data_IF_613217716623
#
_entry.id   IF_613217716623
#
_cell.length_a   1.000
_cell.length_b   1.000
_cell.length_c   1.000
_cell.angle_alpha   90.00
_cell.angle_beta   90.00
_cell.angle_gamma   90.00
#
_symmetry.space_group_name_H-M   'P 1'
#
loop_
_entity.id
_entity.type
_entity.pdbx_description
1 polymer ?
#
# COMPACT_ATOMS: atom_id res chain seq x y z
N UNK A 1 28.93 -11.02 9.61
CA UNK A 1 28.26 -9.57 9.40
C UNK A 1 27.26 -9.23 10.45
N UNK A 2 27.12 -8.24 10.62
CA UNK A 2 26.96 -7.33 12.12
C UNK A 2 25.26 -7.51 11.71
N UNK A 3 24.79 -7.60 13.62
CA UNK A 3 23.54 -7.73 13.66
C UNK A 3 22.61 -6.52 13.13
N UNK A 4 22.94 -5.25 12.96
CA UNK A 4 22.13 -4.48 12.42
C UNK A 4 21.73 -4.66 10.50
N UNK A 5 23.01 -5.15 10.16
CA UNK A 5 23.15 -5.45 8.96
C UNK A 5 22.38 -6.83 8.29
N UNK A 6 22.20 -7.80 9.05
CA UNK A 6 21.07 -9.16 9.12
C UNK A 6 19.96 -8.38 9.37
N UNK A 7 19.62 -7.80 10.17
CA UNK A 7 18.29 -7.40 10.41
C UNK A 7 17.87 -6.27 9.18
N UNK A 8 18.40 -5.43 9.18
CA UNK A 8 18.18 -4.87 7.61
C UNK A 8 18.28 -5.28 6.09
N UNK A 9 18.72 -6.97 6.22
CA UNK A 9 18.13 -7.79 5.18
C UNK A 9 17.16 -8.04 5.39
N UNK A 10 16.75 -8.92 6.31
CA UNK A 10 16.10 -9.44 6.85
C UNK A 10 14.21 -8.63 6.74
N UNK A 11 14.61 -7.38 6.74
CA UNK A 11 13.54 -7.06 6.60
C UNK A 11 13.01 -6.45 5.08
N UNK A 12 14.33 -6.25 4.08
CA UNK A 12 13.98 -6.11 2.87
C UNK A 12 13.64 -6.81 2.32
N UNK A 13 14.29 -8.35 2.48
CA UNK A 13 13.84 -9.65 2.28
C UNK A 13 12.61 -10.05 2.34
N UNK A 14 11.70 -9.99 3.25
CA UNK A 14 10.54 -9.54 3.72
C UNK A 14 9.34 -8.83 3.47
N UNK A 15 9.80 -7.64 2.70
CA UNK A 15 9.35 -6.50 1.84
C UNK A 15 7.93 -7.61 1.01
N UNK A 16 6.77 -7.04 1.05
CA UNK A 16 5.88 -8.24 0.42
C UNK A 16 5.36 -7.14 -1.11
N UNK A 17 5.72 -7.85 -2.43
CA UNK A 17 4.77 -6.86 -3.38
C UNK A 17 3.44 -7.15 -3.41
N UNK A 18 3.00 -6.30 -3.64
CA UNK A 18 1.48 -6.14 -4.03
C UNK A 18 1.03 -4.85 -5.22
N UNK A 19 0.73 -5.86 -6.46
CA UNK A 19 0.17 -5.30 -7.38
C UNK A 19 -1.53 -4.93 -7.12
N UNK A 20 -1.61 -3.17 -7.41
CA UNK A 20 -2.87 -2.97 -7.30
C UNK A 20 -3.25 -2.35 -8.65
N UNK A 21 -4.84 -2.35 -9.14
CA UNK A 21 -5.61 -3.24 -8.05
C UNK A 21 -5.11 -5.03 -8.18
N UNK A 22 -5.74 -5.60 -6.69
CA UNK A 22 -5.26 -7.05 -6.80
C UNK A 22 -6.90 -7.62 -7.36
N UNK A 23 -6.12 -8.62 -8.51
CA UNK A 23 -6.64 -9.54 -9.52
C UNK A 23 -7.89 -10.10 -8.65
N UNK A 24 -7.77 -10.28 -7.15
CA UNK A 24 -8.59 -11.18 -6.58
C UNK A 24 -9.77 -9.93 -5.36
N UNK A 25 -9.46 -9.03 -5.37
CA UNK A 25 -10.12 -8.01 -4.67
C UNK A 25 -11.41 -7.00 -4.90
N UNK A 26 -11.88 -7.82 -6.44
CA UNK A 26 -12.72 -7.21 -7.20
C UNK A 26 -13.55 -8.45 -7.98
N UNK A 27 -14.31 -9.15 -7.29
CA UNK A 27 -15.55 -9.77 -7.12
C UNK A 27 -17.26 -8.91 -6.90
N UNK A 28 -17.45 -9.27 -7.61
CA UNK A 28 -19.25 -8.67 -7.45
C UNK A 28 -19.64 -9.04 -5.77
N UNK A 29 -19.34 -9.74 -5.05
CA UNK A 29 -19.63 -9.87 -3.72
C UNK A 29 -19.58 -9.20 -2.96
N UNK A 30 -17.93 -8.94 -3.20
CA UNK A 30 -17.08 -8.43 -2.09
C UNK A 30 -17.13 -6.83 -2.34
N UNK A 31 -17.76 -6.18 -3.95
CA UNK A 31 -17.60 -4.76 -4.08
C UNK A 31 -19.12 -4.28 -3.43
N UNK A 32 -19.87 -5.19 -3.29
CA UNK A 32 -21.78 -5.03 -3.22
C UNK A 32 -21.59 -5.43 -1.31
N UNK A 33 -20.78 -6.09 -0.87
CA UNK A 33 -21.32 -5.90 0.54
C UNK A 33 -19.99 -4.71 0.95
N UNK A 34 -18.70 -4.44 0.33
CA UNK A 34 -18.32 -2.86 0.59
C UNK A 34 -19.44 -1.84 0.62
N UNK A 35 -19.96 -1.56 -0.83
CA UNK A 35 -20.94 -0.37 -1.41
C UNK A 35 -22.68 -0.60 -0.30
N UNK A 36 -22.82 -1.58 -0.22
CA UNK A 36 -24.37 -1.76 0.65
C UNK A 36 -23.72 -1.19 1.96
N UNK A 37 -22.53 -1.43 2.60
CA UNK A 37 -22.33 -1.01 3.53
C UNK A 37 -22.62 0.41 4.07
N UNK A 38 -22.78 1.41 3.12
CA UNK A 38 -22.89 2.79 3.15
C UNK A 38 -24.16 2.98 2.97
N UNK A 39 -24.81 4.48 3.45
CA UNK A 39 -26.07 5.01 2.94
C UNK A 39 -26.31 4.73 1.22
N UNK A 40 -27.61 4.28 1.23
CA UNK A 40 -27.95 4.75 -0.40
C UNK A 40 -28.86 6.02 -0.15
N UNK A 41 -29.39 6.54 1.27
CA UNK A 41 -29.68 8.05 0.75
C UNK A 41 -30.37 8.12 2.86
N UNK A 42 -30.33 9.86 2.32
CA UNK A 42 -30.30 10.27 4.00
C UNK A 42 -31.08 11.74 3.59
N UNK A 43 -31.55 12.00 4.86
CA UNK A 43 -32.76 13.04 4.66
C UNK A 43 -32.01 14.74 4.38
N UNK A 44 -30.86 14.86 5.08
CA UNK A 44 -29.65 15.58 4.64
C UNK A 44 -28.08 15.34 4.39
N UNK A 45 -27.83 15.88 4.26
CA UNK A 45 -26.76 16.20 3.69
C UNK A 45 -25.45 15.96 5.25
N UNK A 46 -26.13 16.18 6.31
CA UNK A 46 -25.32 16.04 7.67
C UNK A 46 -25.04 14.39 8.11
N UNK A 47 -26.72 14.08 7.72
CA UNK A 47 -27.41 12.60 8.25
C UNK A 47 -26.46 11.83 7.30
N UNK A 48 -26.31 12.21 6.16
CA UNK A 48 -25.52 11.11 5.00
C UNK A 48 -23.85 11.26 5.20
N UNK A 49 -23.58 12.64 6.12
CA UNK A 49 -22.30 12.38 6.17
C UNK A 49 -21.82 11.54 7.23
N UNK A 50 -22.45 12.01 8.47
CA UNK A 50 -22.60 11.04 9.66
C UNK A 50 -22.70 9.24 9.30
N UNK A 51 -23.55 8.98 8.79
CA UNK A 51 -23.76 7.68 8.50
C UNK A 51 -22.60 7.06 7.32
N UNK A 52 -22.12 7.76 6.69
CA UNK A 52 -21.26 7.23 5.28
C UNK A 52 -19.70 7.20 6.43
N UNK A 53 -19.31 8.20 7.42
CA UNK A 53 -18.26 8.25 8.35
C UNK A 53 -18.53 6.79 9.35
N UNK A 54 -19.49 6.71 9.63
CA UNK A 54 -19.98 5.06 10.40
C UNK A 54 -19.61 4.12 9.65
N UNK A 55 -20.40 3.99 8.41
CA UNK A 55 -19.85 2.84 7.32
C UNK A 55 -18.98 2.94 7.42
N UNK A 56 -17.73 3.50 6.68
CA UNK A 56 -16.14 3.92 6.56
C UNK A 56 -15.22 3.48 8.13
N UNK A 57 -16.20 3.88 9.30
CA UNK A 57 -15.26 2.92 10.74
C UNK A 57 -15.61 1.32 10.65
N UNK A 58 -16.97 0.95 10.11
CA UNK A 58 -16.92 -0.13 10.13
C UNK A 58 -16.77 -1.32 9.39
N UNK A 59 -16.33 -0.51 7.74
CA UNK A 59 -15.65 -1.35 6.95
C UNK A 59 -13.93 -1.03 7.02
N UNK A 60 -14.04 0.02 7.64
CA UNK A 60 -12.10 -0.42 8.10
C UNK A 60 -11.62 -1.26 8.89
N UNK A 61 -12.69 -1.99 9.60
CA UNK A 61 -12.40 -2.59 10.23
C UNK A 61 -11.48 -4.24 9.72
N UNK A 62 -12.18 -4.18 9.34
CA UNK A 62 -11.91 -5.46 7.84
C UNK A 62 -10.32 -5.11 7.31
N UNK A 63 -9.84 -6.49 7.54
CA UNK A 63 -7.95 -6.59 7.19
C UNK A 63 -8.15 -6.27 5.89
N UNK A 64 -9.56 -7.09 4.89
CA UNK A 64 -9.41 -6.72 3.81
C UNK A 64 -9.51 -5.57 2.76
N UNK A 65 -10.76 -4.80 3.35
CA UNK A 65 -11.68 -3.77 3.25
C UNK A 65 -10.85 -2.45 3.35
N UNK A 66 -9.56 -2.60 5.15
CA UNK A 66 -8.76 -1.52 5.35
C UNK A 66 -7.45 -1.87 4.01
N UNK A 67 -7.35 -2.58 3.49
CA UNK A 67 -6.12 -2.21 2.27
C UNK A 67 -6.89 -2.08 0.95
N UNK A 68 -7.79 -2.25 0.63
CA UNK A 68 -8.97 -1.39 -0.22
C UNK A 68 -9.16 -0.28 -0.30
N UNK A 69 -9.32 0.22 0.56
CA UNK A 69 -9.49 1.84 0.83
C UNK A 69 -8.23 2.61 1.15
N UNK A 70 -7.19 1.82 1.40
CA UNK A 70 -5.84 2.92 1.41
C UNK A 70 -5.51 3.24 0.50
N UNK A 71 -5.91 2.71 -1.33
CA UNK A 71 -5.46 3.30 -2.11
C UNK A 71 -6.20 3.70 -2.79
N UNK A 72 -5.50 4.60 -4.30
CA UNK A 72 -6.67 5.45 -5.08
C UNK A 72 -7.28 4.64 -5.60
N UNK A 73 -8.35 5.30 -5.55
CA UNK A 73 -9.26 4.48 -6.85
C UNK A 73 -9.18 4.69 -8.40
N UNK A 74 -8.34 5.59 -8.55
CA UNK A 74 -7.55 5.93 -9.82
C UNK A 74 -6.37 4.87 -10.02
N UNK A 75 -6.37 4.03 -10.56
CA UNK A 75 -5.52 3.09 -11.02
C UNK A 75 -4.68 3.45 -12.23
N UNK A 76 -5.23 4.54 -12.90
CA UNK A 76 -4.21 5.19 -14.35
C UNK A 76 -3.11 5.47 -13.52
N UNK A 77 -3.28 6.47 -12.36
CA UNK A 77 -2.06 7.16 -11.67
C UNK A 77 -0.97 6.18 -11.65
N UNK A 78 0.32 6.39 -11.51
CA UNK A 78 1.69 5.82 -11.55
C UNK A 78 1.61 6.30 -10.04
N UNK A 79 1.10 5.38 -8.74
CA UNK A 79 1.19 5.51 -7.78
C UNK A 79 1.99 4.27 -7.43
N UNK A 80 3.23 4.44 -6.60
CA UNK A 80 3.65 3.57 -5.73
C UNK A 80 4.43 3.58 -4.43
N UNK A 81 3.91 3.22 -3.50
CA UNK A 81 4.04 3.50 -2.21
C UNK A 81 4.77 2.27 -0.89
N UNK A 82 5.82 2.16 -0.18
CA UNK A 82 5.97 1.54 0.63
C UNK A 82 5.12 2.10 2.05
N UNK A 83 4.27 0.94 2.17
CA UNK A 83 3.26 0.88 3.73
C UNK A 83 4.08 0.50 4.59
N UNK A 84 4.19 1.51 5.59
CA UNK A 84 5.41 0.68 6.75
C UNK A 84 4.58 -0.53 8.05
N UNK A 85 3.44 -0.13 8.20
CA UNK A 85 2.93 -1.00 9.24
C UNK A 85 2.73 -2.54 8.83
N UNK A 86 2.38 -2.79 7.42
CA UNK A 86 2.35 -4.08 7.06
C UNK A 86 4.07 -4.60 6.15
N UNK A 87 4.81 -3.58 5.78
CA UNK A 87 5.88 -3.83 5.21
C UNK A 87 5.92 -4.35 3.51
N UNK A 88 4.49 -3.80 3.02
CA UNK A 88 4.20 -3.91 1.77
C UNK A 88 4.69 -2.57 1.02
N UNK A 89 5.35 -3.25 -0.35
CA UNK A 89 5.22 -1.84 -1.52
C UNK A 89 4.46 -2.63 -2.49
N UNK A 90 3.61 -1.51 -2.51
CA UNK A 90 2.37 -1.16 -3.22
C UNK A 90 2.54 -0.35 -4.71
N UNK A 91 2.41 -1.51 -5.51
CA UNK A 91 2.13 -0.77 -6.72
C UNK A 91 1.32 -0.87 -8.37
N UNK A 92 0.65 0.30 -7.85
CA UNK A 92 -0.66 0.41 -9.45
C UNK A 92 -0.68 0.22 -10.33
N UNK A 93 -1.01 -0.42 -11.54
CA UNK A 93 -1.29 -0.82 -12.87
C UNK A 93 -0.36 0.61 -13.82
N UNK A 94 -0.90 1.39 -13.18
CA UNK A 94 -0.77 2.99 -13.94
C UNK A 94 0.45 3.07 -13.55
N UNK A 95 1.46 2.68 -12.50
CA UNK A 95 2.78 3.12 -12.60
C UNK A 95 3.72 1.63 -13.43
N UNK A 96 2.77 1.11 -13.94
CA UNK A 96 3.59 0.22 -15.58
C UNK A 96 2.99 0.58 -16.46
N UNK A 97 3.56 2.30 -16.51
CA UNK A 97 2.84 2.84 -17.99
C UNK A 97 4.35 3.82 -17.95
N UNK A 98 4.50 4.64 -19.14
CA UNK A 98 5.15 5.11 -19.15
C UNK A 98 4.81 7.06 -18.31
N UNK A 99 6.15 7.42 -17.90
CA UNK A 99 7.11 7.13 -18.19
C UNK A 99 8.23 6.06 -17.28
N UNK A 100 7.39 5.85 -16.41
CA UNK A 100 7.98 4.62 -15.92
C UNK A 100 8.72 3.18 -16.20
N UNK A 101 8.05 2.52 -16.79
CA UNK A 101 7.54 1.39 -17.80
C UNK A 101 7.36 1.46 -19.29
N UNK A 102 8.23 1.09 -20.11
CA UNK A 102 7.66 1.06 -21.25
C UNK A 102 7.96 -0.97 -21.76
N UNK A 103 6.58 -1.79 -22.33
CA UNK A 103 6.58 -2.61 -22.48
C UNK A 103 7.84 -2.96 -23.96
N UNK A 104 8.45 -2.29 -24.98
CA UNK A 104 9.56 -2.50 -25.15
C UNK A 104 11.20 -1.71 -25.03
N UNK A 105 10.79 -1.34 -24.12
CA UNK A 105 12.22 -0.72 -23.40
C UNK A 105 13.22 -0.87 -22.73
N UNK A 106 14.65 -0.54 -22.70
CA UNK A 106 15.53 -1.43 -22.89
C UNK A 106 15.45 -1.71 -20.79
N UNK A 107 16.69 -2.61 -20.82
CA UNK A 107 16.80 -2.58 -19.28
C UNK A 107 17.15 -1.51 -18.71
N UNK A 108 17.94 -0.49 -18.85
CA UNK A 108 18.42 0.30 -18.68
C UNK A 108 17.05 1.27 -18.15
N UNK A 109 16.01 1.49 -19.22
CA UNK A 109 14.80 2.42 -19.02
C UNK A 109 14.08 1.47 -17.93
N UNK A 110 14.24 0.45 -17.81
CA UNK A 110 13.31 -0.44 -16.91
C UNK A 110 13.60 -0.06 -15.00
N UNK A 111 15.05 -0.18 -15.25
CA UNK A 111 16.01 0.12 -13.93
C UNK A 111 15.90 1.74 -13.79
N UNK A 112 15.86 2.56 -14.97
CA UNK A 112 16.14 3.84 -14.46
C UNK A 112 14.33 4.53 -13.80
N UNK A 113 13.38 3.95 -14.50
CA UNK A 113 11.80 4.22 -14.31
C UNK A 113 11.48 3.97 -12.90
N UNK A 114 11.14 2.68 -13.32
CA UNK A 114 9.69 1.73 -12.69
C UNK A 114 11.29 0.83 -11.44
N UNK A 115 12.24 0.69 -11.51
CA UNK A 115 13.35 -0.05 -10.70
C UNK A 115 13.42 1.41 -9.75
N UNK A 116 14.10 2.21 -10.25
CA UNK A 116 14.43 3.24 -9.35
C UNK A 116 13.32 3.51 -8.17
N UNK A 117 12.46 3.77 -8.82
CA UNK A 117 11.17 4.25 -7.97
C UNK A 117 10.64 3.53 -6.98
N UNK A 118 10.44 1.93 -7.43
CA UNK A 118 10.38 1.33 -6.47
C UNK A 118 11.71 1.31 -5.44
N UNK A 119 12.74 1.26 -5.49
CA UNK A 119 13.97 1.72 -4.81
C UNK A 119 14.06 2.21 -3.92
N UNK A 120 13.29 3.89 -4.29
CA UNK A 120 12.74 4.93 -3.69
C UNK A 120 12.30 4.81 -2.10
N UNK A 121 10.82 3.75 -2.98
CA UNK A 121 9.92 3.44 -1.90
C UNK A 121 10.32 2.43 -0.43
N UNK A 122 11.03 1.47 -1.69
CA UNK A 122 11.77 0.69 -0.42
C UNK A 122 12.61 0.62 0.63
N UNK A 123 13.47 2.25 0.40
CA UNK A 123 14.35 2.78 1.10
C UNK A 123 13.80 3.41 2.81
N UNK A 124 12.22 3.61 2.34
CA UNK A 124 11.27 3.69 3.27
C UNK A 124 11.44 2.82 4.42
N UNK A 125 11.82 1.84 4.19
CA UNK A 125 11.46 0.56 5.32
C UNK A 125 13.05 1.09 6.19
N UNK A 126 13.88 1.74 6.05
CA UNK A 126 15.07 2.06 6.73
C UNK A 126 15.35 3.23 6.96
N UNK A 127 14.21 4.20 6.77
CA UNK A 127 14.15 6.01 6.95
C UNK A 127 13.76 6.05 8.56
N UNK A 128 14.21 6.88 9.23
CA UNK A 128 13.66 7.42 10.44
C UNK A 128 13.02 6.79 11.26
N UNK A 129 11.24 6.80 10.05
CA UNK A 129 10.14 5.75 10.63
C UNK A 129 9.90 4.82 10.28
N UNK A 130 10.91 4.56 9.35
CA UNK A 130 10.97 2.79 8.76
C UNK A 130 11.47 1.83 10.13
N UNK A 131 12.15 2.53 10.46
CA UNK A 131 13.19 1.68 11.62
C UNK A 131 12.65 1.47 12.94
N UNK A 132 11.77 2.15 12.63
CA UNK A 132 10.88 2.21 14.39
C UNK A 132 9.62 0.82 14.05
N UNK A 133 9.44 0.22 13.06
CA UNK A 133 8.41 -0.52 12.65
C UNK A 133 9.28 -2.03 12.27
N UNK A 134 8.63 -3.10 13.01
CA UNK A 134 9.36 -4.32 13.08
C UNK A 134 8.60 -5.30 11.53
N UNK A 135 9.31 -6.30 11.33
CA UNK A 135 8.46 -6.95 10.60
C UNK A 135 7.19 -7.83 10.49
N UNK A 136 6.49 -8.18 11.73
CA UNK A 136 5.53 -8.05 12.21
C UNK A 136 4.46 -6.99 12.21
N UNK A 137 4.78 -5.96 11.86
CA UNK A 137 3.96 -4.59 11.77
C UNK A 137 3.99 -3.93 13.38
N UNK A 138 4.65 -4.41 14.33
CA UNK A 138 4.54 -3.98 15.74
C UNK A 138 5.65 -2.72 15.40
N UNK A 139 4.64 -1.68 16.39
CA UNK A 139 5.69 -0.41 16.19
C UNK A 139 6.90 -0.09 17.63
N UNK A 140 7.87 -0.43 17.39
CA UNK A 140 8.54 -0.83 18.90
C UNK A 140 10.74 0.23 18.47
N UNK A 141 10.95 0.64 19.28
CA UNK A 141 12.04 1.41 19.25
C UNK A 141 13.55 0.66 18.98
N UNK A 142 14.15 1.83 17.52
CA UNK A 142 15.32 1.87 17.04
C UNK A 142 15.86 0.28 16.79
N UNK A 143 15.97 -0.58 16.01
CA UNK A 143 16.62 -1.20 15.30
C UNK A 143 18.50 -0.74 15.89
N UNK A 144 18.37 0.05 16.34
CA UNK A 144 19.91 0.42 16.48
C UNK A 144 20.14 1.37 18.22
N UNK A 145 19.74 0.53 18.61
CA UNK A 145 20.67 0.75 20.28
C UNK A 145 21.80 0.28 20.03
N UNK A 146 23.17 0.81 20.33
CA UNK A 146 24.34 0.41 20.32
C UNK A 146 24.45 -0.14 22.00
#
# INVERSE_FOLDING_TARGET
MSKSRRTATTKINSALLHLWPPVRYLNNEELDRLYNAFPSNASSFFEYWVASSESLAAVSRSQVNAHVLNYPVNYELPYLRYDRPTGTLNVAVGAVNHPLYYGNGTSAMFYGGLGFSMALQLVKSLDHYGLQWHLNGTFGGSIFTR
#
